data_IF_872086906062
#
_entry.id   IF_872086906062
#
_cell.length_a   1.000
_cell.length_b   1.000
_cell.length_c   1.000
_cell.angle_alpha   90.00
_cell.angle_beta   90.00
_cell.angle_gamma   90.00
#
_symmetry.space_group_name_H-M   'P 1'
#
loop_
_entity.id
_entity.type
_entity.pdbx_description
1 polymer ?
#
# COMPACT_ATOMS: atom_id res chain seq x y z
N UNK A 1 -6.78 -9.91 1.58
CA UNK A 1 -5.45 -9.81 1.13
C UNK A 1 -4.82 -11.48 0.83
N UNK A 2 -4.10 -11.59 0.67
CA UNK A 2 -3.35 -12.12 0.18
C UNK A 2 -1.60 -12.19 1.43
N UNK A 3 -1.85 -13.07 2.01
CA UNK A 3 -0.88 -13.25 3.02
C UNK A 3 0.29 -13.73 2.99
N UNK A 4 0.17 -14.88 2.03
CA UNK A 4 1.59 -16.02 1.99
C UNK A 4 1.68 -15.21 0.05
N UNK A 5 3.77 -14.99 -0.19
CA UNK A 5 4.63 -14.75 -0.74
C UNK A 5 4.44 -15.20 -2.20
N UNK A 6 4.07 -16.51 -2.07
CA UNK A 6 3.81 -17.45 -3.40
C UNK A 6 2.27 -16.49 -3.95
N UNK A 7 1.54 -17.14 -3.26
CA UNK A 7 0.18 -16.84 -4.15
C UNK A 7 0.38 -14.87 -4.62
N UNK A 8 0.70 -14.46 -3.47
CA UNK A 8 0.90 -12.86 -3.91
C UNK A 8 1.69 -12.72 -5.47
N UNK A 9 2.62 -13.44 -5.20
CA UNK A 9 3.33 -13.17 -6.65
C UNK A 9 2.77 -13.74 -8.25
N UNK A 10 2.32 -14.71 -7.77
CA UNK A 10 0.73 -15.57 -8.96
C UNK A 10 -0.09 -14.31 -9.09
N UNK A 11 -0.91 -14.10 -7.85
CA UNK A 11 -1.97 -13.40 -8.76
C UNK A 11 -0.76 -11.86 -9.38
N UNK A 12 -0.31 -11.28 -9.13
CA UNK A 12 1.02 -10.46 -9.43
C UNK A 12 0.76 -10.60 -11.34
N UNK A 13 1.69 -11.99 -11.84
CA UNK A 13 1.48 -12.31 -12.87
C UNK A 13 0.25 -12.41 -13.91
N UNK A 14 -1.27 -11.92 -13.03
CA UNK A 14 -2.13 -11.59 -13.99
C UNK A 14 -2.41 -10.37 -14.49
N UNK A 15 -1.56 -9.05 -14.36
CA UNK A 15 -1.30 -8.27 -14.74
C UNK A 15 -2.12 -7.08 -14.34
N UNK A 16 -2.62 -7.65 -13.24
CA UNK A 16 -4.06 -6.61 -12.79
C UNK A 16 -3.32 -5.50 -11.55
N UNK A 17 -4.48 -4.60 -11.21
CA UNK A 17 -3.32 -3.82 -10.09
C UNK A 17 -3.63 -4.27 -8.34
N UNK A 18 -2.38 -3.53 -8.27
CA UNK A 18 -2.33 -4.37 -7.01
C UNK A 18 -2.39 -3.47 -5.50
N UNK A 19 -2.85 -3.23 -5.81
CA UNK A 19 -3.91 -1.78 -4.39
C UNK A 19 -4.02 -2.26 -2.84
N UNK A 20 -2.84 -1.37 -2.29
CA UNK A 20 -2.70 -1.00 -0.98
C UNK A 20 -2.90 0.02 -0.42
N UNK A 21 -4.76 -0.32 0.03
CA UNK A 21 -5.11 0.78 0.26
C UNK A 21 -5.24 1.10 1.82
N UNK A 22 -4.68 0.52 2.54
CA UNK A 22 -4.69 0.42 4.27
C UNK A 22 -3.77 1.16 4.52
N UNK A 23 -2.78 1.94 4.13
CA UNK A 23 -1.48 2.75 4.57
C UNK A 23 -2.51 3.75 5.85
N UNK A 24 -1.76 3.41 7.08
CA UNK A 24 -1.67 4.08 8.42
C UNK A 24 -3.25 3.31 9.33
N UNK A 25 -3.75 2.27 8.38
CA UNK A 25 -5.06 1.44 9.85
C UNK A 25 -3.98 0.59 9.76
N UNK A 26 -4.29 0.11 10.99
CA UNK A 26 -3.47 -1.27 12.09
C UNK A 26 -4.93 -1.26 13.16
N UNK A 27 -5.61 -3.24 13.44
CA UNK A 27 -6.13 -3.13 14.33
C UNK A 27 -5.67 -4.19 15.07
N UNK A 28 -5.29 -3.93 16.45
CA UNK A 28 -5.35 -4.90 17.59
C UNK A 28 -5.98 -6.31 16.95
N UNK A 29 -7.44 -5.80 16.98
CA UNK A 29 -9.03 -6.73 16.85
C UNK A 29 -9.48 -6.13 15.39
N UNK A 30 -8.94 -7.24 14.80
CA UNK A 30 -10.24 -6.95 13.15
C UNK A 30 -11.47 -7.85 13.30
N UNK A 31 -12.96 -6.87 13.68
CA UNK A 31 -13.56 -7.51 14.31
C UNK A 31 -14.25 -8.10 12.96
N UNK A 32 -14.25 -8.04 11.48
CA UNK A 32 -14.76 -8.80 10.58
C UNK A 32 -14.37 -9.70 10.61
N UNK A 33 -13.00 -10.49 10.90
CA UNK A 33 -12.45 -11.83 10.73
C UNK A 33 -11.15 -11.85 12.20
N UNK A 34 -11.76 -11.73 13.19
CA UNK A 34 -11.16 -12.63 14.49
C UNK A 34 -9.52 -13.11 14.27
N UNK A 35 -9.13 -14.44 13.74
CA UNK A 35 -8.72 -15.34 13.39
C UNK A 35 -7.20 -14.48 11.93
N UNK A 36 -7.82 -12.83 11.88
CA UNK A 36 -6.50 -12.41 10.83
C UNK A 36 -5.48 -11.44 11.59
N UNK A 37 -4.79 -11.59 11.56
CA UNK A 37 -4.06 -9.99 12.13
C UNK A 37 -3.38 -9.11 11.14
N UNK A 38 -4.18 -7.73 11.02
CA UNK A 38 -4.33 -6.71 10.16
C UNK A 38 -2.61 -6.66 10.05
N UNK A 39 -2.06 -6.39 8.98
CA UNK A 39 -0.68 -5.84 8.55
C UNK A 39 -0.37 -4.34 8.88
N UNK A 40 0.57 -4.07 9.71
CA UNK A 40 0.82 -2.89 9.92
C UNK A 40 1.79 -2.15 8.50
N UNK A 41 2.12 -1.24 8.53
CA UNK A 41 2.69 -0.31 7.38
C UNK A 41 3.66 -0.87 7.33
N UNK A 42 4.66 -1.47 8.51
CA UNK A 42 6.07 -2.37 7.99
C UNK A 42 6.07 -3.49 7.53
N UNK A 43 4.77 -4.12 7.58
CA UNK A 43 4.60 -5.42 6.62
C UNK A 43 4.19 -4.96 5.45
N UNK A 44 3.27 -3.78 5.50
CA UNK A 44 2.68 -3.31 3.76
C UNK A 44 4.27 -3.06 3.09
N UNK A 45 5.28 -2.12 3.58
CA UNK A 45 6.22 -1.57 2.63
C UNK A 45 7.31 -3.04 2.62
N UNK A 46 7.11 -3.88 3.25
CA UNK A 46 8.08 -4.93 2.81
C UNK A 46 7.45 -5.84 1.85
N UNK A 47 5.88 -5.94 1.93
CA UNK A 47 5.23 -6.41 0.35
C UNK A 47 5.23 -5.53 -0.93
N UNK A 48 5.38 -4.52 -0.69
CA UNK A 48 5.45 -3.27 -1.86
C UNK A 48 6.82 -3.88 -2.26
N UNK A 49 7.76 -3.49 -1.18
CA UNK A 49 9.18 -3.78 -1.64
C UNK A 49 9.43 -5.15 -2.62
N UNK A 50 8.91 -6.39 -2.06
CA UNK A 50 9.12 -7.70 -2.32
C UNK A 50 8.00 -7.60 -4.08
N UNK A 51 7.32 -6.78 -4.27
CA UNK A 51 7.03 -6.82 -5.64
C UNK A 51 7.78 -5.89 -6.59
N UNK A 52 8.42 -4.88 -6.09
CA UNK A 52 8.91 -4.25 -7.13
C UNK A 52 10.44 -5.03 -7.24
N UNK A 53 11.01 -5.47 -6.23
CA UNK A 53 12.46 -6.52 -6.02
C UNK A 53 12.04 -7.97 -7.87
N UNK A 54 10.75 -8.11 -7.43
CA UNK A 54 10.50 -8.95 -8.95
C UNK A 54 10.30 -8.52 -9.54
N UNK A 55 9.76 -7.36 -10.01
CA UNK A 55 9.70 -6.52 -11.22
C UNK A 55 8.01 -6.07 -11.33
N UNK A 56 7.16 -6.02 -10.62
CA UNK A 56 5.67 -5.53 -10.88
C UNK A 56 5.39 -4.30 -10.22
N UNK A 57 6.54 -3.30 -10.17
CA UNK A 57 6.35 -2.08 -10.08
C UNK A 57 5.07 -1.13 -10.51
N UNK A 58 5.07 -1.05 -11.80
CA UNK A 58 3.95 -0.92 -12.86
C UNK A 58 2.44 -1.42 -12.49
N UNK A 59 2.34 -2.48 -12.27
CA UNK A 59 1.38 -2.48 -11.16
C UNK A 59 0.93 -2.36 -9.84
N UNK A 60 1.57 -1.19 -8.85
CA UNK A 60 0.96 -1.40 -7.75
C UNK A 60 0.50 0.63 -7.50
N UNK A 61 -0.18 0.13 -6.37
CA UNK A 61 -1.27 1.69 -6.37
C UNK A 61 -1.00 1.33 -4.70
N UNK A 62 -1.27 2.57 -4.38
CA UNK A 62 -1.24 2.97 -2.65
C UNK A 62 -2.67 4.34 -2.36
N UNK A 63 -2.94 3.61 -1.20
CA UNK A 63 -4.09 4.62 -1.08
C UNK A 63 -4.37 4.43 0.85
N UNK A 64 -5.23 5.18 1.78
CA UNK A 64 -5.48 5.24 2.87
C UNK A 64 -6.64 4.83 2.87
N UNK A 65 -7.63 4.29 2.34
CA UNK A 65 -9.17 4.16 2.87
C UNK A 65 -9.92 4.64 4.07
N UNK A 66 -9.37 5.83 3.71
CA UNK A 66 -10.04 7.00 4.87
C UNK A 66 -11.71 6.91 4.75
N UNK A 67 -12.19 6.36 5.22
CA UNK A 67 -14.08 6.05 5.45
C UNK A 67 -14.17 6.30 6.72
N UNK A 68 -13.29 6.46 7.79
CA UNK A 68 -14.22 7.03 9.26
C UNK A 68 -13.34 8.01 9.77
N UNK A 69 -14.29 8.93 10.68
CA UNK A 69 -13.84 10.32 11.32
C UNK A 69 -12.73 10.34 11.81
N UNK A 70 -12.33 9.26 12.60
CA UNK A 70 -11.07 8.90 13.67
C UNK A 70 -9.92 9.07 12.90
N UNK A 71 -9.56 8.68 11.53
CA UNK A 71 -8.76 8.62 10.90
C UNK A 71 -8.02 10.33 10.26
N UNK A 72 -9.22 10.96 9.95
CA UNK A 72 -8.74 12.46 10.02
C UNK A 72 -8.26 12.89 11.15
N UNK A 73 -7.01 13.72 10.83
CA UNK A 73 -5.81 14.62 11.64
C UNK A 73 -6.73 15.51 12.72
N UNK A 74 -7.78 16.02 12.20
CA UNK A 74 -9.11 16.89 13.20
C UNK A 74 -9.39 16.02 13.92
N UNK A 75 -9.08 14.69 13.94
CA UNK A 75 -9.50 14.03 15.25
C UNK A 75 -8.31 12.85 15.62
N UNK A 76 -7.09 13.15 16.04
CA UNK A 76 -6.19 12.18 16.07
C UNK A 76 -5.45 11.14 14.98
N UNK A 77 -6.39 10.99 13.96
CA UNK A 77 -5.92 10.30 13.01
C UNK A 77 -4.93 10.82 11.91
N UNK A 78 -4.24 9.79 11.42
CA UNK A 78 -3.19 10.04 10.72
C UNK A 78 -3.39 10.54 9.69
N UNK A 79 -4.80 11.23 9.09
CA UNK A 79 -5.12 11.82 7.41
C UNK A 79 -4.33 11.01 6.22
N UNK A 80 -4.37 12.34 5.81
CA UNK A 80 -4.35 12.14 3.89
C UNK A 80 -2.89 12.24 3.45
N UNK A 81 -2.10 12.86 4.45
CA UNK A 81 -0.68 13.16 4.66
C UNK A 81 0.32 12.13 4.59
N UNK A 82 0.27 11.32 5.98
CA UNK A 82 0.54 10.05 6.30
C UNK A 82 1.44 9.12 5.39
N UNK A 83 1.02 8.86 3.73
CA UNK A 83 0.81 8.48 2.82
C UNK A 83 2.71 9.01 2.70
N UNK A 84 2.67 10.76 2.33
CA UNK A 84 3.91 10.97 1.87
C UNK A 84 4.91 11.54 2.74
N UNK A 85 3.99 12.01 4.02
CA UNK A 85 5.05 12.29 5.34
C UNK A 85 5.70 11.05 5.93
N UNK A 86 5.31 9.63 6.25
CA UNK A 86 5.80 8.89 7.15
C UNK A 86 5.97 7.29 5.92
N UNK A 87 5.23 7.15 5.21
CA UNK A 87 5.46 5.92 4.05
C UNK A 87 6.74 5.95 3.23
N UNK A 88 6.86 7.30 2.62
CA UNK A 88 7.34 7.33 1.27
C UNK A 88 8.82 7.78 1.99
N UNK A 89 8.87 8.30 3.07
CA UNK A 89 10.31 8.56 3.68
C UNK A 89 11.38 7.27 4.06
N UNK A 90 10.14 6.00 4.83
CA UNK A 90 10.28 4.75 5.65
C UNK A 90 10.61 4.04 4.61
N UNK A 91 10.12 4.09 3.14
CA UNK A 91 10.18 3.16 1.66
C UNK A 91 11.57 3.83 1.18
N UNK A 92 12.07 4.49 1.11
CA UNK A 92 13.22 5.12 0.81
C UNK A 92 14.54 4.71 1.38
N UNK A 93 14.41 4.94 2.90
CA UNK A 93 15.23 4.15 3.90
C UNK A 93 15.18 2.28 3.38
N UNK A 94 14.50 2.15 3.20
CA UNK A 94 14.47 0.02 2.69
C UNK A 94 14.80 0.21 1.50
N UNK A 95 15.32 1.16 1.01
CA UNK A 95 16.01 0.99 -0.31
C UNK A 95 14.92 0.66 -1.79
N UNK A 96 13.90 1.11 -1.56
CA UNK A 96 12.59 0.89 -2.91
C UNK A 96 13.58 2.55 -3.42
N UNK A 97 13.26 2.98 -5.03
CA UNK A 97 14.16 3.36 -5.11
C UNK A 97 12.72 4.54 -5.69
N UNK A 98 13.46 5.87 -5.55
CA UNK A 98 12.65 6.92 -6.14
C UNK A 98 11.70 6.70 -7.34
N UNK A 99 12.74 6.23 -8.43
CA UNK A 99 11.70 5.85 -9.99
C UNK A 99 10.47 5.12 -8.93
N UNK A 100 11.00 3.81 -8.37
CA UNK A 100 9.88 3.00 -8.29
C UNK A 100 8.45 3.76 -7.59
N UNK A 101 8.94 4.83 -6.73
CA UNK A 101 7.88 5.36 -6.30
C UNK A 101 7.00 6.22 -6.96
N UNK A 102 7.97 6.94 -7.86
CA UNK A 102 7.22 7.97 -8.79
C UNK A 102 6.49 6.89 -9.38
N UNK A 103 6.76 5.79 -9.85
CA UNK A 103 5.63 4.93 -10.56
C UNK A 103 4.53 4.79 -10.23
N UNK A 104 4.76 4.22 -9.34
CA UNK A 104 3.34 4.10 -7.56
C UNK A 104 2.60 4.95 -7.51
N UNK A 105 3.20 6.67 -7.33
CA UNK A 105 2.24 7.88 -6.54
C UNK A 105 2.05 8.30 -7.73
N UNK A 106 2.74 8.46 -8.90
CA UNK A 106 2.32 9.39 -10.21
C UNK A 106 1.80 8.52 -11.30
N UNK A 107 2.83 7.32 -11.75
CA UNK A 107 2.48 7.36 -13.38
C UNK A 107 0.98 5.80 -12.97
N UNK A 108 1.40 5.10 -12.35
CA UNK A 108 0.61 4.56 -12.34
C UNK A 108 -1.45 4.60 -11.88
N UNK A 109 -1.07 5.43 -11.00
CA UNK A 109 -2.60 5.78 -10.66
C UNK A 109 -3.32 7.24 -12.09
N UNK A 110 -2.38 7.74 -12.68
CA UNK A 110 -2.25 8.40 -14.03
C UNK A 110 -2.92 7.45 -15.03
N UNK A 111 -2.31 6.32 -15.36
CA UNK A 111 -2.51 5.28 -16.46
C UNK A 111 -3.85 4.66 -16.32
N UNK A 112 -4.07 4.54 -14.62
CA UNK A 112 -5.00 3.28 -14.13
C UNK A 112 -6.32 4.38 -14.76
N UNK A 113 -6.36 5.95 -14.08
CA UNK A 113 -7.81 6.29 -14.15
C UNK A 113 -8.04 7.38 -15.52
N UNK A 114 -7.09 6.83 -16.41
CA UNK A 114 -7.16 7.64 -17.97
C UNK A 114 -8.28 6.63 -18.51
N UNK A 115 -9.20 6.91 -19.09
CA UNK A 115 -9.68 6.92 -19.77
C UNK A 115 -9.60 6.84 -21.57
N UNK A 116 -9.41 5.73 -22.72
CA UNK A 116 -8.85 5.87 -23.92
C UNK A 116 -10.83 6.18 -24.52
#
# INVERSE_FOLDING_TARGET
TLLGKGELLEFAQLGCYLEYDLFGSELFHYQFNPEIDMPNDNKRIARVRLLVDEGYEDRILMAHDIHTKHRLTKYGGHGYSHILTNIVPKMLFRGITEAALDKILIENPKQWLTFK
#
